data_IF_271514081324
#
_entry.id   IF_271514081324
#
_cell.length_a   1.000
_cell.length_b   1.000
_cell.length_c   1.000
_cell.angle_alpha   90.00
_cell.angle_beta   90.00
_cell.angle_gamma   90.00
#
_symmetry.space_group_name_H-M   'P 1'
#
loop_
_entity.id
_entity.type
_entity.pdbx_description
1 polymer ?
#
# COMPACT_ATOMS: atom_id res chain seq x y z
N UNK A 1 -31.48 -18.58 -8.40
CA UNK A 1 -30.90 -19.33 -7.82
C UNK A 1 -29.57 -18.89 -7.57
N UNK A 2 -29.45 -18.82 -5.53
CA UNK A 2 -28.46 -18.38 -5.33
C UNK A 2 -27.32 -19.86 -5.47
N UNK A 3 -26.83 -19.84 -6.34
CA UNK A 3 -25.38 -20.70 -6.22
C UNK A 3 -24.62 -20.02 -5.34
N UNK A 4 -24.33 -21.26 -3.81
CA UNK A 4 -23.83 -20.33 -2.67
C UNK A 4 -21.98 -20.77 -3.20
N UNK A 5 -21.46 -19.73 -3.31
CA UNK A 5 -20.14 -19.79 -3.87
C UNK A 5 -19.60 -21.01 -2.27
N UNK A 6 -18.83 -21.93 -2.83
CA UNK A 6 -18.11 -22.83 -1.99
C UNK A 6 -17.23 -22.27 -1.02
N UNK A 7 -16.54 -21.46 -1.50
CA UNK A 7 -15.36 -20.56 -0.79
C UNK A 7 -15.95 -19.20 0.19
N UNK A 8 -16.77 -19.12 0.19
CA UNK A 8 -17.77 -17.90 0.54
C UNK A 8 -17.37 -17.74 2.30
N UNK A 9 -17.34 -19.15 2.89
CA UNK A 9 -17.52 -19.84 3.98
C UNK A 9 -16.09 -19.05 4.39
N UNK A 10 -14.83 -19.43 3.77
CA UNK A 10 -13.70 -19.23 4.37
C UNK A 10 -13.49 -17.92 4.35
N UNK A 11 -13.85 -16.86 3.26
CA UNK A 11 -13.80 -15.42 3.28
C UNK A 11 -14.22 -14.88 4.45
N UNK A 12 -15.60 -15.34 5.29
CA UNK A 12 -16.18 -15.02 6.30
C UNK A 12 -15.12 -15.12 7.76
N UNK A 13 -14.79 -16.17 7.32
CA UNK A 13 -13.89 -16.46 8.45
C UNK A 13 -12.75 -15.55 8.43
N UNK A 14 -12.17 -15.35 7.52
CA UNK A 14 -10.74 -14.59 7.53
C UNK A 14 -11.19 -13.40 7.86
N UNK A 15 -12.45 -12.52 7.41
CA UNK A 15 -13.00 -11.62 7.71
C UNK A 15 -12.73 -11.01 9.41
N UNK A 16 -13.53 -12.31 10.24
CA UNK A 16 -13.36 -12.39 11.48
C UNK A 16 -12.10 -12.71 12.64
N UNK A 17 -11.62 -13.44 11.46
CA UNK A 17 -9.78 -13.70 12.43
C UNK A 17 -9.07 -12.03 12.37
N UNK A 18 -9.84 -11.29 11.03
CA UNK A 18 -9.02 -9.90 11.11
C UNK A 18 -9.31 -9.10 11.68
N UNK A 19 -10.65 -9.46 11.90
CA UNK A 19 -11.35 -8.26 12.94
C UNK A 19 -10.69 -8.65 14.18
N UNK A 20 -10.36 -9.47 14.66
CA UNK A 20 -9.91 -10.30 16.20
C UNK A 20 -8.59 -10.00 16.18
N UNK A 21 -7.95 -9.55 15.43
CA UNK A 21 -6.37 -9.70 15.26
C UNK A 21 -6.03 -8.45 14.61
N UNK A 22 -6.72 -7.28 14.73
CA UNK A 22 -6.19 -5.81 14.48
C UNK A 22 -6.25 -6.05 12.98
N UNK A 23 -6.40 -6.62 11.62
CA UNK A 23 -6.39 -6.82 10.53
C UNK A 23 -5.02 -7.21 10.51
N UNK A 24 -4.10 -8.08 11.42
CA UNK A 24 -2.35 -8.51 11.10
C UNK A 24 -3.28 -9.79 10.39
N UNK A 25 -2.77 -10.10 8.64
CA UNK A 25 -2.97 -11.20 7.97
C UNK A 25 -2.05 -12.37 8.66
N UNK A 26 -0.78 -11.93 9.18
CA UNK A 26 0.32 -13.16 9.65
C UNK A 26 -0.63 -14.14 10.72
N UNK A 27 -1.70 -13.50 11.67
CA UNK A 27 -1.82 -14.38 12.72
C UNK A 27 -3.57 -15.11 12.59
N UNK A 28 -3.16 -14.77 10.79
CA UNK A 28 -4.76 -15.57 10.46
C UNK A 28 -4.19 -16.39 9.18
N UNK A 29 -2.81 -17.00 9.64
CA UNK A 29 -2.12 -17.69 8.17
C UNK A 29 -3.23 -19.09 8.09
N UNK A 30 -3.55 -19.66 9.08
CA UNK A 30 -4.56 -20.96 9.19
C UNK A 30 -5.54 -20.83 8.10
N UNK A 31 -6.53 -19.95 8.55
CA UNK A 31 -7.09 -19.45 7.43
C UNK A 31 -7.43 -19.16 5.85
N UNK A 32 -6.50 -18.14 5.77
CA UNK A 32 -5.54 -18.03 4.84
C UNK A 32 -5.67 -19.43 3.31
N UNK A 33 -4.72 -20.12 4.34
CA UNK A 33 -4.36 -21.60 3.54
C UNK A 33 -5.72 -23.18 3.23
N UNK A 34 -6.71 -22.49 4.14
CA UNK A 34 -8.02 -23.06 4.01
C UNK A 34 -8.25 -22.18 3.22
N UNK A 35 -8.72 -21.27 2.51
CA UNK A 35 -9.25 -20.45 1.41
C UNK A 35 -8.42 -20.96 -0.05
N UNK A 36 -7.03 -20.67 0.32
CA UNK A 36 -5.68 -21.63 -0.82
C UNK A 36 -6.62 -22.82 -1.34
N UNK A 37 -6.73 -23.00 -0.25
CA UNK A 37 -6.83 -25.46 0.23
C UNK A 37 -8.50 -25.02 -1.65
N UNK A 38 -9.39 -24.09 -0.93
CA UNK A 38 -10.58 -23.93 -1.35
C UNK A 38 -10.82 -23.56 -2.89
N UNK A 39 -9.60 -23.05 -3.19
CA UNK A 39 -9.42 -22.11 -4.79
C UNK A 39 -8.81 -22.81 -5.11
N UNK A 40 -7.87 -24.15 -4.89
CA UNK A 40 -7.11 -24.84 -6.06
C UNK A 40 -8.27 -25.88 -6.10
N UNK A 41 -9.41 -26.37 -5.93
CA UNK A 41 -10.78 -26.96 -5.85
C UNK A 41 -12.34 -26.57 -6.80
N UNK A 42 -11.86 -25.51 -6.74
CA UNK A 42 -13.02 -23.91 -6.97
C UNK A 42 -13.10 -23.25 -7.76
N UNK A 43 -11.82 -22.73 -7.80
CA UNK A 43 -11.34 -21.12 -8.97
C UNK A 43 -12.16 -20.99 -10.00
N UNK A 44 -13.14 -21.97 -10.42
CA UNK A 44 -13.73 -21.62 -11.88
C UNK A 44 -15.10 -21.43 -11.46
N UNK A 45 -15.79 -21.33 -10.11
CA UNK A 45 -16.80 -21.58 -10.31
C UNK A 45 -16.99 -20.10 -8.86
N UNK A 46 -15.83 -20.25 -7.84
CA UNK A 46 -16.06 -19.50 -6.51
C UNK A 46 -15.32 -18.05 -7.16
N UNK A 47 -16.26 -16.70 -6.64
CA UNK A 47 -16.17 -15.21 -6.91
C UNK A 47 -14.96 -14.66 -5.75
N UNK A 48 -14.69 -15.06 -4.64
CA UNK A 48 -13.46 -15.47 -3.85
C UNK A 48 -12.27 -15.74 -4.64
N UNK A 49 -12.14 -16.56 -5.32
CA UNK A 49 -10.66 -16.90 -5.77
C UNK A 49 -10.25 -16.01 -6.75
N UNK A 50 -10.78 -15.35 -7.54
CA UNK A 50 -10.30 -14.49 -8.29
C UNK A 50 -8.97 -13.20 -8.14
N UNK A 51 -9.25 -13.21 -6.59
CA UNK A 51 -7.82 -12.51 -6.19
C UNK A 51 -6.55 -13.39 -5.54
N UNK A 52 -6.53 -14.60 -5.89
CA UNK A 52 -5.91 -15.75 -4.55
C UNK A 52 -4.83 -16.32 -5.92
N UNK A 53 -3.70 -16.24 -5.52
CA UNK A 53 -2.40 -16.94 -6.16
C UNK A 53 -2.39 -18.33 -5.45
N UNK A 54 -2.82 -19.45 -6.32
CA UNK A 54 -2.98 -20.78 -5.93
C UNK A 54 -1.48 -21.48 -6.06
N UNK A 55 -0.70 -20.74 -7.12
CA UNK A 55 0.47 -21.34 -7.50
C UNK A 55 1.38 -21.03 -6.50
N UNK A 56 1.51 -20.74 -5.29
CA UNK A 56 2.33 -20.76 -4.32
C UNK A 56 2.10 -20.86 -2.80
N UNK A 57 2.85 -21.89 -2.01
CA UNK A 57 2.24 -21.64 -0.43
C UNK A 57 3.29 -21.03 -0.03
N UNK A 58 2.26 -19.85 0.98
CA UNK A 58 3.12 -19.56 1.86
C UNK A 58 3.71 -18.08 1.41
N UNK A 59 3.27 -17.64 0.31
CA UNK A 59 3.29 -16.19 -0.49
C UNK A 59 2.40 -15.35 -0.77
N UNK A 60 1.07 -15.35 0.19
CA UNK A 60 0.10 -14.03 -0.20
C UNK A 60 0.92 -13.33 0.06
N UNK A 61 1.28 -12.21 -0.95
CA UNK A 61 1.93 -10.83 -1.30
C UNK A 61 0.24 -10.17 -0.47
N UNK A 62 0.75 -9.32 0.44
CA UNK A 62 -0.12 -8.50 0.64
C UNK A 62 -0.79 -7.86 -0.28
N UNK A 63 -1.36 -7.96 -1.59
CA UNK A 63 -1.84 -7.18 -2.25
C UNK A 63 -3.14 -7.14 -2.67
N UNK A 64 -4.02 -8.12 -2.06
CA UNK A 64 -5.95 -8.12 -2.41
C UNK A 64 -6.73 -7.94 -0.66
N UNK A 65 -5.42 -7.60 0.15
CA UNK A 65 -6.41 -7.12 1.62
C UNK A 65 -6.31 -5.27 1.56
N UNK A 66 -6.00 -4.62 0.79
CA UNK A 66 -6.40 -3.04 0.56
C UNK A 66 -6.89 -2.41 -0.45
N UNK A 67 -8.09 -2.80 -0.50
CA UNK A 67 -9.26 -1.85 -0.92
C UNK A 67 -10.61 -1.62 -0.12
N UNK A 68 -10.35 -2.08 0.67
CA UNK A 68 -11.06 -1.22 1.73
C UNK A 68 -11.16 -1.00 3.41
N UNK A 69 -9.71 -1.27 3.62
CA UNK A 69 -9.26 -0.89 4.95
C UNK A 69 -8.44 -0.02 5.54
N UNK A 70 -7.83 1.16 4.38
CA UNK A 70 -6.95 1.64 4.27
C UNK A 70 -7.48 3.65 4.35
N UNK A 71 -8.57 3.55 4.92
CA UNK A 71 -9.06 5.04 5.87
C UNK A 71 -8.63 5.35 6.93
N UNK A 72 -9.06 4.35 7.90
CA UNK A 72 -9.09 4.73 9.06
C UNK A 72 -7.48 3.95 9.79
N UNK A 73 -6.59 3.39 9.35
CA UNK A 73 -5.14 3.28 10.09
C UNK A 73 -4.23 4.65 9.92
N UNK A 74 -4.62 5.79 8.89
CA UNK A 74 -3.37 6.70 8.71
C UNK A 74 -3.22 7.80 10.20
N UNK A 75 -4.74 7.97 10.56
CA UNK A 75 -4.73 8.88 11.93
C UNK A 75 -4.21 8.14 13.15
N UNK A 76 -3.97 6.56 13.37
CA UNK A 76 -3.64 6.13 14.71
C UNK A 76 -1.91 5.74 14.89
N UNK A 77 -1.17 6.01 13.82
CA UNK A 77 0.41 5.65 13.95
C UNK A 77 0.93 6.69 15.10
N UNK A 78 0.61 7.86 14.73
CA UNK A 78 0.51 9.36 15.04
C UNK A 78 1.27 9.54 16.27
N UNK A 79 -0.07 9.15 17.12
CA UNK A 79 0.22 9.48 18.57
C UNK A 79 1.16 8.27 19.54
N UNK A 80 1.52 7.45 19.00
CA UNK A 80 2.27 6.75 20.41
C UNK A 80 3.99 7.44 19.89
N UNK A 81 4.40 7.99 19.50
CA UNK A 81 5.52 8.39 18.78
C UNK A 81 5.99 9.86 19.53
N UNK A 82 5.10 10.91 20.23
CA UNK A 82 5.26 11.99 21.16
C UNK A 82 5.66 11.19 22.18
N UNK A 83 5.17 10.83 23.46
CA UNK A 83 5.25 10.24 23.97
C UNK A 83 7.01 9.19 24.87
N UNK A 84 7.58 9.20 23.47
CA UNK A 84 8.62 8.21 23.92
C UNK A 84 9.79 9.30 23.94
N UNK A 85 9.35 10.68 23.77
CA UNK A 85 10.58 12.07 23.60
C UNK A 85 10.65 12.52 25.00
N UNK A 86 10.22 12.41 26.01
CA UNK A 86 9.65 12.95 26.96
C UNK A 86 10.90 12.60 27.90
N UNK A 87 11.25 11.32 28.22
CA UNK A 87 11.42 10.66 29.42
C UNK A 87 13.18 10.05 29.20
N UNK A 88 14.16 10.51 27.86
CA UNK A 88 15.51 10.59 27.49
C UNK A 88 16.26 12.41 27.73
N UNK A 89 15.36 13.70 27.94
CA UNK A 89 15.80 15.05 28.69
C UNK A 89 15.82 15.30 29.81
N UNK A 90 15.88 14.10 30.91
CA UNK A 90 16.19 14.69 32.31
C UNK A 90 17.22 13.58 32.94
N UNK A 91 17.88 12.53 32.37
CA UNK A 91 18.78 12.10 32.47
C UNK A 91 20.45 12.57 32.37
N UNK A 92 20.69 14.13 32.32
CA UNK A 92 22.12 14.68 31.57
C UNK A 92 21.63 15.56 33.04
N UNK A 93 21.68 15.62 33.97
CA UNK A 93 22.39 16.80 35.59
C UNK A 93 22.98 16.21 36.29
N UNK A 94 22.81 14.62 36.51
CA UNK A 94 23.76 13.87 37.66
C UNK A 94 24.58 12.61 37.30
N UNK A 95 25.32 12.56 37.46
CA UNK A 95 26.62 11.37 37.07
C UNK A 95 27.91 11.32 36.17
N UNK A 96 28.82 12.28 36.82
CA UNK A 96 30.51 12.20 36.11
C UNK A 96 30.67 11.01 36.65
N UNK A 97 30.58 9.66 35.73
CA UNK A 97 31.51 8.85 35.32
C UNK A 97 31.31 7.89 33.88
N UNK A 98 30.41 8.09 33.16
CA UNK A 98 29.32 7.26 32.20
C UNK A 98 29.55 7.17 30.69
N UNK A 99 29.91 8.31 30.90
CA UNK A 99 29.76 9.01 29.83
C UNK A 99 31.32 8.20 28.45
N UNK A 100 31.89 8.18 28.60
CA UNK A 100 33.42 7.53 27.91
C UNK A 100 32.63 5.58 27.09
N UNK A 101 31.60 4.79 27.64
CA UNK A 101 31.35 3.16 27.22
C UNK A 101 30.09 3.58 26.08
N UNK A 102 29.13 4.70 26.21
CA UNK A 102 27.83 4.79 25.14
C UNK A 102 28.71 5.00 23.81
N UNK A 103 29.68 6.39 23.91
CA UNK A 103 30.36 6.56 22.56
C UNK A 103 30.99 5.69 22.14
N UNK A 104 31.19 4.46 22.30
CA UNK A 104 31.99 3.26 21.64
C UNK A 104 30.67 2.22 20.58
N UNK A 105 29.43 2.52 20.59
CA UNK A 105 28.46 1.65 20.54
C UNK A 105 27.79 2.31 19.27
N UNK A 106 27.95 3.96 18.69
CA UNK A 106 27.44 4.42 17.58
C UNK A 106 28.17 4.13 16.82
N UNK A 107 29.35 4.12 16.22
CA UNK A 107 30.51 3.96 15.40
C UNK A 107 30.74 3.28 14.80
N UNK A 108 29.88 1.71 14.96
CA UNK A 108 29.74 0.87 14.20
C UNK A 108 28.53 0.52 13.23
N UNK A 109 27.97 1.26 12.74
CA UNK A 109 27.03 1.45 11.40
C UNK A 109 27.86 0.74 10.12
N UNK A 110 27.95 -0.89 9.98
CA UNK A 110 28.96 -1.22 8.52
C UNK A 110 28.37 -0.47 7.76
N UNK A 111 29.33 0.04 6.71
CA UNK A 111 28.77 1.01 5.51
C UNK A 111 28.15 0.00 4.59
N UNK A 112 26.98 0.31 4.30
CA UNK A 112 25.70 -0.26 3.51
C UNK A 112 26.36 -0.95 2.29
N UNK A 113 26.19 -2.19 2.08
CA UNK A 113 26.60 -2.78 0.98
C UNK A 113 25.97 -2.10 -0.15
N UNK A 114 26.87 -1.74 -1.15
CA UNK A 114 26.69 -0.66 -2.38
C UNK A 114 25.91 -1.13 -3.31
N UNK A 115 25.21 -2.67 -2.92
CA UNK A 115 23.70 -3.26 -3.40
C UNK A 115 22.58 -2.75 -2.93
N UNK A 116 22.97 -3.04 -1.73
CA UNK A 116 21.65 -1.90 -0.89
C UNK A 116 21.42 -0.52 -1.32
N UNK A 117 23.04 0.30 -0.81
CA UNK A 117 22.77 1.31 -1.62
C UNK A 117 22.11 1.65 -2.46
N UNK A 118 22.10 1.12 -4.03
CA UNK A 118 21.98 1.69 -4.98
C UNK A 118 20.13 1.17 -5.45
N UNK A 119 19.57 0.08 -4.16
CA UNK A 119 18.35 0.25 -4.00
C UNK A 119 17.56 1.19 -3.41
N UNK A 120 18.38 1.50 -2.32
CA UNK A 120 17.80 3.00 -1.56
C UNK A 120 17.90 3.75 -2.36
N UNK A 121 19.05 3.90 -3.55
CA UNK A 121 18.79 5.53 -4.60
C UNK A 121 17.59 5.20 -5.52
N UNK A 122 17.23 3.81 -5.98
CA UNK A 122 16.81 4.00 -6.87
C UNK A 122 15.06 4.14 -6.32
N UNK A 123 14.85 3.44 -5.54
CA UNK A 123 13.61 3.57 -4.57
C UNK A 123 13.30 5.09 -4.01
N UNK A 124 14.10 6.45 -3.50
CA UNK A 124 14.44 7.57 -3.75
C UNK A 124 14.49 8.30 -4.65
N UNK A 125 14.26 7.69 -5.99
CA UNK A 125 14.33 8.44 -7.18
C UNK A 125 12.91 8.36 -7.81
N UNK A 126 12.79 6.98 -7.46
CA UNK A 126 11.01 6.60 -7.68
C UNK A 126 10.05 7.37 -6.45
N UNK A 127 10.41 7.60 -5.27
CA UNK A 127 9.60 8.82 -4.48
C UNK A 127 9.51 10.06 -5.17
N UNK A 128 11.05 10.48 -5.40
CA UNK A 128 10.78 12.10 -5.80
C UNK A 128 9.83 12.10 -7.01
N UNK A 129 9.79 10.92 -7.85
CA UNK A 129 8.96 11.48 -9.15
C UNK A 129 7.42 11.28 -8.94
N UNK A 130 6.93 10.59 -7.75
CA UNK A 130 5.78 10.76 -7.55
C UNK A 130 5.20 11.89 -6.54
N UNK A 131 5.90 12.51 -6.07
CA UNK A 131 5.93 13.29 -5.33
C UNK A 131 4.97 14.93 -6.28
N UNK A 132 5.93 14.70 -7.91
CA UNK A 132 5.90 15.24 -8.74
C UNK A 132 4.52 14.95 -9.13
N UNK A 133 3.49 14.03 -9.24
CA UNK A 133 2.35 13.82 -9.69
C UNK A 133 1.58 14.95 -9.05
N UNK A 134 1.27 15.40 -8.22
CA UNK A 134 -0.14 16.15 -7.70
C UNK A 134 -0.27 17.24 -8.67
N UNK A 135 1.16 17.55 -8.74
CA UNK A 135 1.53 19.20 -9.57
C UNK A 135 0.85 18.90 -10.91
N UNK A 136 1.00 18.14 -11.43
CA UNK A 136 0.81 17.71 -13.17
C UNK A 136 -0.76 17.18 -13.15
N UNK A 137 -1.19 16.85 -12.27
CA UNK A 137 -3.04 16.53 -12.05
C UNK A 137 -3.39 17.77 -11.71
N UNK A 138 -3.02 18.58 -10.95
CA UNK A 138 -3.19 19.73 -10.83
C UNK A 138 -3.37 20.76 -11.82
N UNK A 139 -2.33 20.97 -12.29
CA UNK A 139 -2.49 21.42 -14.12
C UNK A 139 -3.55 21.47 -14.95
N UNK A 140 -3.58 20.37 -14.97
CA UNK A 140 -4.59 19.31 -16.05
C UNK A 140 -6.05 19.47 -15.08
N UNK A 141 -6.35 20.16 -13.83
CA UNK A 141 -7.53 20.38 -13.61
C UNK A 141 -8.99 19.92 -14.33
N UNK A 142 -8.88 20.96 -15.24
CA UNK A 142 -10.12 20.97 -16.15
C UNK A 142 -10.23 20.12 -16.89
N UNK A 143 -9.34 19.27 -18.14
CA UNK A 143 -9.70 17.76 -18.45
C UNK A 143 -10.23 16.97 -17.77
N UNK A 144 -9.46 16.69 -16.55
CA UNK A 144 -9.51 15.74 -15.48
C UNK A 144 -10.95 15.81 -14.98
N UNK A 145 -11.70 16.77 -15.06
CA UNK A 145 -12.96 16.84 -14.45
C UNK A 145 -14.13 16.62 -15.66
N UNK A 146 -13.88 16.75 -16.63
CA UNK A 146 -14.61 16.63 -17.69
C UNK A 146 -14.55 15.00 -17.81
N UNK A 147 -13.28 14.31 -17.69
CA UNK A 147 -13.46 12.83 -17.48
C UNK A 147 -13.87 12.22 -16.57
N UNK A 148 -13.46 13.08 -15.31
CA UNK A 148 -14.67 12.60 -13.84
C UNK A 148 -15.75 12.53 -14.03
N UNK A 149 -16.44 13.58 -14.67
CA UNK A 149 -18.18 13.60 -14.81
C UNK A 149 -18.79 12.33 -16.38
N UNK A 150 -17.87 12.30 -16.95
CA UNK A 150 -17.91 10.67 -17.88
C UNK A 150 -18.27 9.83 -16.95
N UNK A 151 -17.31 9.58 -15.90
CA UNK A 151 -17.45 7.99 -14.94
C UNK A 151 -17.93 8.10 -14.37
N UNK A 152 -18.25 9.02 -13.62
CA UNK A 152 -19.45 9.06 -12.48
C UNK A 152 -21.09 9.15 -13.17
N UNK A 153 -21.01 9.63 -14.30
CA UNK A 153 -22.57 9.42 -15.02
C UNK A 153 -23.11 8.07 -15.26
N UNK A 154 -21.75 7.02 -15.76
CA UNK A 154 -22.17 5.59 -16.01
C UNK A 154 -21.94 4.70 -14.59
N UNK A 155 -22.89 3.71 -14.68
CA UNK A 155 -22.64 2.64 -13.65
C UNK A 155 -21.98 1.52 -14.20
N UNK A 156 -22.21 1.55 -15.50
CA UNK A 156 -21.53 -0.20 -15.67
C UNK A 156 -20.38 0.44 -17.14
N UNK A 157 -19.58 0.91 -16.17
CA UNK A 157 -18.53 1.30 -17.22
C UNK A 157 -17.53 0.35 -17.39
N UNK A 158 -17.23 0.47 -19.07
CA UNK A 158 -16.53 -0.64 -19.83
C UNK A 158 -15.29 0.42 -20.51
N UNK A 159 -14.09 -0.54 -20.56
CA UNK A 159 -12.66 -0.02 -21.17
C UNK A 159 -13.34 1.13 -22.90
N UNK A 160 -13.44 2.09 -22.65
CA UNK A 160 -13.46 3.14 -23.81
C UNK A 160 -14.72 3.93 -23.90
N UNK A 161 -15.23 3.85 -22.98
CA UNK A 161 -16.48 4.48 -23.16
C UNK A 161 -16.57 5.79 -22.60
N UNK A 162 -15.31 6.58 -21.77
CA UNK A 162 -14.77 7.68 -21.80
C UNK A 162 -13.61 8.08 -22.43
N UNK A 163 -13.46 7.40 -23.93
CA UNK A 163 -12.18 7.42 -24.45
C UNK A 163 -11.68 8.74 -24.64
N UNK A 164 -12.47 9.65 -25.27
CA UNK A 164 -12.79 10.98 -26.15
C UNK A 164 -11.97 11.97 -24.69
N UNK A 165 -12.66 11.79 -23.66
CA UNK A 165 -12.38 12.77 -22.15
C UNK A 165 -10.67 12.41 -21.79
N UNK A 166 -10.51 11.01 -22.22
CA UNK A 166 -9.51 10.32 -21.95
C UNK A 166 -8.01 10.84 -22.50
N UNK A 167 -8.37 10.88 -23.88
CA UNK A 167 -7.50 11.08 -24.57
C UNK A 167 -7.34 12.73 -24.12
N UNK A 168 -8.16 14.05 -24.14
CA UNK A 168 -7.64 15.24 -24.02
C UNK A 168 -6.77 15.22 -22.58
N UNK A 169 -7.23 14.52 -21.87
CA UNK A 169 -6.84 14.16 -20.07
C UNK A 169 -5.33 13.81 -20.53
N UNK A 170 -5.17 12.93 -21.31
CA UNK A 170 -3.87 12.25 -21.46
C UNK A 170 -2.97 13.13 -21.88
N UNK A 171 -3.16 13.56 -22.76
CA UNK A 171 -2.50 14.74 -23.76
C UNK A 171 -2.16 15.86 -22.75
N UNK A 172 -2.95 16.43 -22.16
CA UNK A 172 -3.00 17.04 -21.09
C UNK A 172 -1.51 16.88 -20.08
N UNK A 173 -1.78 15.43 -19.74
CA UNK A 173 -0.61 15.11 -18.65
C UNK A 173 0.69 14.76 -19.08
N UNK A 174 0.88 14.28 -20.32
CA UNK A 174 2.15 14.69 -21.31
C UNK A 174 2.67 15.71 -21.24
N UNK A 175 2.14 16.71 -21.64
CA UNK A 175 2.57 17.64 -21.84
C UNK A 175 2.98 18.47 -21.05
N UNK A 176 2.41 18.41 -19.46
CA UNK A 176 2.59 18.83 -18.12
C UNK A 176 3.56 17.88 -17.36
N UNK A 177 3.71 16.71 -18.01
CA UNK A 177 5.16 15.64 -17.56
C UNK A 177 6.64 16.33 -18.36
N UNK A 178 6.69 16.41 -19.47
CA UNK A 178 7.60 17.39 -20.41
C UNK A 178 7.98 18.92 -19.64
N UNK A 179 6.83 19.48 -19.51
CA UNK A 179 7.81 20.64 -18.38
C UNK A 179 8.17 20.45 -17.13
N UNK A 180 7.54 19.06 -16.23
CA UNK A 180 7.89 19.02 -15.15
C UNK A 180 9.08 18.40 -14.84
N UNK A 181 10.23 18.30 -16.46
CA UNK A 181 10.92 17.14 -16.33
C UNK A 181 11.04 15.91 -15.47
N UNK A 182 9.49 15.02 -15.59
CA UNK A 182 9.02 13.66 -15.33
C UNK A 182 8.72 12.90 -15.96
N UNK A 183 8.77 11.42 -16.09
CA UNK A 183 7.73 10.95 -16.97
C UNK A 183 6.85 10.17 -15.98
N UNK A 184 5.87 10.01 -16.89
CA UNK A 184 4.57 9.09 -16.29
C UNK A 184 4.34 8.09 -16.72
#
# INVERSE_FOLDING_TARGET
MTTTDPCKKFACKLQQCLKDNVYQPSRCEEVLEEIRQCCIKHSAISIVCDGIDTSKPGKHRNRIFIMRVQHTKFVVQRLENVKRKRSIALAVISGSAIILSSFYWFAQTPPIPKTKRLKMEAVKKAKERFRKYPIIIAQCHESGAKYAACVLAKSDLRKGDCESEFKEFKACLMKAAAKNNTKL
#
